data_IF_382929397179
#
_entry.id   IF_382929397179
#
_cell.length_a   1.000
_cell.length_b   1.000
_cell.length_c   1.000
_cell.angle_alpha   90.00
_cell.angle_beta   90.00
_cell.angle_gamma   90.00
#
_symmetry.space_group_name_H-M   'P 1'
#
loop_
_entity.id
_entity.type
_entity.pdbx_description
1 polymer ?
#
# COMPACT_ATOMS: atom_id res chain seq x y z
N UNK A 1 -33.06 -24.83 9.56
CA UNK A 1 -31.90 -24.43 8.43
C UNK A 1 -31.63 -22.77 8.91
N UNK A 2 -30.88 -22.99 9.28
CA UNK A 2 -30.22 -21.50 9.96
C UNK A 2 -30.06 -20.91 8.14
N UNK A 3 -30.89 -19.79 8.37
CA UNK A 3 -30.96 -18.35 7.37
C UNK A 3 -29.44 -17.89 7.09
N UNK A 4 -29.20 -18.19 5.88
CA UNK A 4 -28.33 -17.27 5.44
C UNK A 4 -28.00 -16.08 5.88
N UNK A 5 -27.60 -15.41 6.82
CA UNK A 5 -26.84 -14.28 7.40
C UNK A 5 -25.38 -13.62 7.05
N UNK A 6 -24.99 -12.69 6.49
CA UNK A 6 -23.65 -12.06 6.20
C UNK A 6 -22.73 -12.35 7.82
N UNK A 7 -21.76 -12.80 7.37
CA UNK A 7 -20.90 -13.56 8.06
C UNK A 7 -18.99 -12.90 7.55
N UNK A 8 -18.52 -12.33 7.93
CA UNK A 8 -16.93 -12.02 7.90
C UNK A 8 -16.23 -13.23 7.43
N UNK A 9 -16.00 -13.30 6.02
CA UNK A 9 -15.22 -14.28 5.38
C UNK A 9 -15.06 -13.70 3.77
N UNK A 10 -15.60 -12.53 3.39
CA UNK A 10 -15.14 -11.56 2.17
C UNK A 10 -13.57 -11.53 1.74
N UNK A 11 -13.08 -11.71 0.73
CA UNK A 11 -11.43 -11.65 0.29
C UNK A 11 -11.71 -10.46 -1.03
N UNK A 12 -10.66 -9.96 -0.58
CA UNK A 12 -10.50 -8.72 -1.85
C UNK A 12 -9.44 -9.15 -2.81
N UNK A 13 -9.33 -8.54 -4.41
CA UNK A 13 -8.33 -9.04 -4.76
C UNK A 13 -8.50 -7.01 -5.88
N UNK A 14 -7.03 -6.70 -5.57
CA UNK A 14 -6.88 -5.53 -6.80
C UNK A 14 -7.05 -5.55 -8.25
N UNK A 15 -7.80 -4.85 -8.84
CA UNK A 15 -7.77 -4.99 -10.40
C UNK A 15 -7.04 -3.63 -10.69
N UNK A 16 -6.15 -3.65 -10.80
CA UNK A 16 -5.13 -2.86 -11.98
C UNK A 16 -5.24 -2.26 -13.32
N UNK A 17 -5.02 -1.54 -13.66
CA UNK A 17 -4.87 -0.94 -15.38
C UNK A 17 -3.34 -2.02 -15.63
N UNK A 18 -3.45 -2.21 -16.93
CA UNK A 18 -2.76 -3.01 -17.61
C UNK A 18 -2.78 -2.14 -18.98
N UNK A 19 -1.62 -1.54 -18.48
CA UNK A 19 -0.99 -0.89 -20.79
C UNK A 19 -0.93 -1.62 -21.71
N UNK A 20 0.16 -2.52 -20.81
CA UNK A 20 0.84 -3.64 -21.87
C UNK A 20 0.79 -4.71 -21.26
N UNK A 21 0.74 -5.67 -22.26
CA UNK A 21 0.10 -7.34 -21.67
C UNK A 21 1.45 -7.75 -21.42
N UNK A 22 2.35 -7.79 -22.58
CA UNK A 22 3.79 -8.36 -23.09
C UNK A 22 4.48 -7.79 -21.71
N UNK A 23 5.09 -6.06 -21.75
CA UNK A 23 5.26 -6.12 -20.53
C UNK A 23 5.33 -6.38 -19.07
N UNK A 24 3.79 -6.49 -18.24
CA UNK A 24 3.06 -6.50 -17.48
C UNK A 24 3.10 -8.11 -17.30
N UNK A 25 3.36 -8.99 -17.80
CA UNK A 25 3.81 -10.34 -17.84
C UNK A 25 5.33 -10.67 -17.57
N UNK A 26 5.87 -9.94 -18.37
CA UNK A 26 7.45 -10.09 -18.68
C UNK A 26 7.96 -9.68 -17.02
N UNK A 27 7.51 -8.43 -17.00
CA UNK A 27 7.91 -8.00 -15.36
C UNK A 27 7.58 -8.66 -14.46
N UNK A 28 6.07 -9.25 -14.42
CA UNK A 28 5.33 -10.11 -12.63
C UNK A 28 6.45 -11.77 -13.36
N UNK A 29 6.12 -11.83 -14.27
CA UNK A 29 7.28 -13.81 -14.56
C UNK A 29 8.32 -13.04 -13.92
N UNK A 30 9.58 -11.99 -14.40
CA UNK A 30 10.61 -11.93 -13.51
C UNK A 30 11.33 -11.39 -12.21
N UNK A 31 9.79 -11.12 -11.88
CA UNK A 31 9.63 -11.13 -9.68
C UNK A 31 9.39 -12.65 -9.18
N UNK A 32 9.23 -13.55 -10.34
CA UNK A 32 8.63 -14.94 -9.68
C UNK A 32 7.50 -15.37 -9.69
N UNK A 33 6.47 -14.03 -10.09
CA UNK A 33 5.11 -14.32 -10.10
C UNK A 33 4.44 -15.22 -11.06
N UNK A 34 3.44 -16.26 -10.58
CA UNK A 34 2.85 -16.99 -10.98
C UNK A 34 2.16 -16.63 -12.13
N UNK A 35 1.96 -16.87 -13.46
CA UNK A 35 0.56 -15.86 -14.30
C UNK A 35 -0.21 -17.38 -14.28
N UNK A 36 -1.46 -16.95 -13.12
CA UNK A 36 -2.49 -17.85 -13.33
C UNK A 36 -3.67 -18.15 -13.99
N UNK A 37 -3.49 -16.58 -14.63
CA UNK A 37 -4.57 -16.77 -15.95
C UNK A 37 -4.29 -15.47 -16.80
N UNK A 38 -4.51 -15.99 -18.41
CA UNK A 38 -4.30 -15.02 -19.37
C UNK A 38 -5.08 -14.85 -20.25
N UNK A 39 -5.87 -13.75 -20.72
CA UNK A 39 -6.89 -13.38 -21.25
C UNK A 39 -6.55 -12.08 -22.52
N UNK A 40 -6.63 -12.00 -24.04
CA UNK A 40 -6.27 -10.89 -24.28
C UNK A 40 -7.74 -10.41 -24.95
N UNK A 41 -8.58 -11.37 -25.33
CA UNK A 41 -10.19 -11.06 -26.13
C UNK A 41 -11.02 -12.13 -25.25
N UNK A 42 -11.91 -11.44 -25.25
CA UNK A 42 -12.70 -10.36 -25.98
C UNK A 42 -12.45 -9.08 -25.17
N UNK A 43 -12.22 -9.86 -24.17
CA UNK A 43 -11.43 -8.21 -23.00
C UNK A 43 -10.12 -8.99 -22.19
N UNK A 44 -9.23 -7.93 -21.93
CA UNK A 44 -8.08 -7.58 -21.62
C UNK A 44 -8.42 -8.35 -19.84
N UNK A 45 -8.04 -9.29 -19.34
CA UNK A 45 -7.96 -9.86 -17.99
C UNK A 45 -6.59 -10.81 -17.99
N UNK A 46 -6.00 -10.33 -16.63
CA UNK A 46 -5.14 -11.17 -16.67
C UNK A 46 -4.97 -11.34 -14.63
N UNK A 47 -4.47 -12.65 -14.22
CA UNK A 47 -4.02 -13.11 -12.83
C UNK A 47 -2.73 -13.67 -13.10
N UNK A 48 -2.03 -12.95 -11.53
CA UNK A 48 -0.44 -13.49 -11.16
C UNK A 48 -0.90 -13.67 -10.11
N UNK A 49 -0.33 -14.37 -9.23
CA UNK A 49 -0.23 -14.53 -7.54
C UNK A 49 1.10 -14.86 -7.39
N UNK A 50 1.32 -14.56 -6.26
CA UNK A 50 2.90 -15.00 -5.76
C UNK A 50 2.55 -14.64 -4.00
N UNK A 51 3.39 -15.71 -3.56
CA UNK A 51 3.49 -15.95 -1.55
C UNK A 51 2.22 -15.75 -0.59
N UNK A 52 0.61 -15.86 -1.69
CA UNK A 52 -0.29 -16.35 -1.44
C UNK A 52 -1.18 -15.00 -1.39
N UNK A 53 -1.00 -14.24 -2.31
CA UNK A 53 -1.75 -13.06 -2.70
C UNK A 53 -1.82 -12.46 -4.11
N UNK A 54 -2.82 -12.16 -4.48
CA UNK A 54 -3.02 -12.64 -6.35
C UNK A 54 -3.11 -10.87 -6.61
N UNK A 55 -2.78 -10.80 -8.06
CA UNK A 55 -3.04 -9.18 -8.77
C UNK A 55 -3.94 -9.52 -9.81
N UNK A 56 -5.05 -8.87 -10.27
CA UNK A 56 -5.54 -9.23 -11.28
C UNK A 56 -5.57 -8.02 -11.76
N UNK A 57 -5.42 -7.68 -13.37
CA UNK A 57 -5.33 -6.64 -14.36
C UNK A 57 -6.65 -6.37 -15.19
N UNK A 58 -6.87 -5.46 -15.75
CA UNK A 58 -7.92 -5.23 -16.63
C UNK A 58 -7.79 -4.14 -17.49
N UNK A 59 -8.42 -3.65 -17.95
CA UNK A 59 -7.92 -2.09 -19.37
C UNK A 59 -8.20 -1.18 -18.99
N UNK A 60 -7.29 -0.40 -18.97
CA UNK A 60 -6.77 0.98 -18.45
C UNK A 60 -7.73 1.75 -18.64
N UNK A 61 -8.37 2.90 -17.85
CA UNK A 61 -8.28 4.10 -17.93
C UNK A 61 -8.23 4.85 -19.50
N UNK A 62 -9.01 5.47 -20.14
CA UNK A 62 -8.54 6.36 -21.12
C UNK A 62 -7.95 7.24 -21.10
N UNK A 63 -6.88 7.88 -21.41
CA UNK A 63 -6.19 9.12 -21.20
C UNK A 63 -4.83 8.76 -19.66
N UNK A 64 -5.13 7.57 -19.62
CA UNK A 64 -4.12 7.36 -18.65
C UNK A 64 -2.13 7.67 -18.75
N UNK A 65 -1.64 8.36 -18.19
CA UNK A 65 -0.06 8.69 -18.21
C UNK A 65 0.83 7.39 -17.14
N UNK A 66 1.04 6.48 -17.66
CA UNK A 66 2.00 5.69 -16.38
C UNK A 66 3.09 6.24 -16.16
N UNK A 67 3.46 7.41 -16.79
CA UNK A 67 4.60 8.18 -15.96
C UNK A 67 4.17 8.95 -14.97
N UNK A 68 3.06 9.10 -14.78
CA UNK A 68 2.12 9.80 -13.90
C UNK A 68 1.89 8.77 -12.13
N UNK A 69 2.16 8.02 -12.05
CA UNK A 69 2.35 6.69 -11.26
C UNK A 69 1.09 6.55 -11.08
N UNK A 70 -0.03 7.29 -10.98
CA UNK A 70 -1.78 7.45 -10.45
C UNK A 70 -2.18 6.12 -11.23
N UNK A 71 -2.13 5.04 -12.00
CA UNK A 71 -2.59 4.54 -12.48
C UNK A 71 -3.78 3.63 -11.56
N UNK A 72 -3.15 2.83 -10.58
CA UNK A 72 -3.61 2.40 -9.66
C UNK A 72 -2.83 1.48 -8.53
N UNK A 73 -3.39 1.07 -7.30
CA UNK A 73 -2.84 0.95 -6.02
C UNK A 73 -3.24 -0.16 -5.88
N UNK A 74 -2.26 -0.88 -4.71
CA UNK A 74 -2.58 -1.70 -3.38
C UNK A 74 -1.59 -1.66 -2.61
N UNK A 75 -2.78 -2.20 -1.24
CA UNK A 75 -1.72 -2.17 -0.03
C UNK A 75 -1.53 -3.62 0.07
N UNK A 76 -0.14 -3.72 0.64
CA UNK A 76 -0.46 -5.46 0.82
C UNK A 76 0.26 -5.29 1.98
N UNK A 77 -0.51 -5.27 3.12
CA UNK A 77 -0.13 -5.71 4.71
C UNK A 77 0.50 -6.91 4.96
N UNK A 78 2.30 -7.26 5.81
CA UNK A 78 2.40 -7.86 5.74
C UNK A 78 3.45 -7.76 7.76
N UNK A 79 4.17 -8.71 7.99
CA UNK A 79 4.59 -8.91 9.06
C UNK A 79 5.70 -8.34 9.20
N UNK A 80 6.91 -8.39 8.47
CA UNK A 80 7.63 -7.61 8.12
C UNK A 80 8.33 -7.60 6.47
N UNK A 81 8.33 -6.01 6.10
CA UNK A 81 8.48 -5.39 5.09
C UNK A 81 10.11 -6.24 4.55
N UNK A 82 11.09 -6.42 4.82
CA UNK A 82 12.62 -6.27 5.24
C UNK A 82 12.55 -7.76 3.91
N UNK A 83 12.36 -9.31 4.26
CA UNK A 83 11.95 -10.27 3.22
C UNK A 83 11.29 -10.20 2.22
N UNK A 84 10.23 -9.43 2.20
CA UNK A 84 9.73 -8.75 0.40
C UNK A 84 10.81 -8.26 -0.05
N UNK A 85 11.16 -6.75 0.53
CA UNK A 85 12.11 -6.37 -0.47
C UNK A 85 13.33 -7.16 -1.04
N UNK A 86 13.84 -7.97 0.18
CA UNK A 86 14.76 -8.68 -0.24
C UNK A 86 14.92 -9.29 -1.68
N UNK A 87 13.41 -10.17 -1.53
CA UNK A 87 13.07 -11.36 -2.48
C UNK A 87 12.77 -10.53 -3.71
N UNK A 88 12.23 -9.74 -3.83
CA UNK A 88 12.03 -8.70 -5.11
C UNK A 88 13.76 -7.87 -6.16
N UNK A 89 14.36 -7.53 -5.10
CA UNK A 89 15.81 -6.86 -5.23
C UNK A 89 16.67 -8.33 -6.04
N UNK A 90 16.29 -9.19 -5.13
CA UNK A 90 17.29 -11.05 -5.99
C UNK A 90 16.55 -11.07 -7.08
N UNK A 91 15.42 -11.31 -6.81
CA UNK A 91 14.93 -11.42 -8.54
C UNK A 91 15.16 -10.01 -9.89
N UNK A 92 15.41 -9.02 -9.56
CA UNK A 92 15.83 -8.07 -10.39
C UNK A 92 17.01 -8.02 -10.71
N UNK A 93 18.04 -8.35 -9.94
CA UNK A 93 19.65 -8.17 -10.28
C UNK A 93 19.12 -9.88 -10.97
N UNK A 94 18.53 -11.15 -10.89
CA UNK A 94 18.53 -12.13 -11.52
C UNK A 94 18.22 -11.71 -12.95
N UNK A 95 17.23 -11.41 -13.58
CA UNK A 95 16.36 -11.18 -14.22
C UNK A 95 17.03 -9.90 -15.22
N UNK A 96 17.30 -8.72 -14.74
CA UNK A 96 17.47 -7.47 -15.36
C UNK A 96 19.03 -6.86 -15.05
N UNK A 97 20.06 -7.85 -14.42
CA UNK A 97 21.32 -7.52 -13.95
C UNK A 97 21.52 -6.39 -13.14
N UNK A 98 20.78 -5.99 -12.73
CA UNK A 98 20.63 -5.02 -12.01
C UNK A 98 19.21 -4.24 -10.61
N UNK A 99 19.70 -3.57 -9.66
CA UNK A 99 17.78 -3.04 -9.61
C UNK A 99 17.34 -1.66 -10.02
N UNK A 100 16.24 -2.10 -10.70
CA UNK A 100 15.53 -0.87 -10.99
C UNK A 100 15.02 0.51 -10.01
N UNK A 101 15.98 0.91 -9.77
CA UNK A 101 15.67 2.21 -8.73
C UNK A 101 15.21 3.32 -9.04
N UNK A 102 15.33 3.85 -10.50
CA UNK A 102 14.39 4.83 -11.24
C UNK A 102 13.64 4.18 -12.67
N UNK A 103 12.39 5.30 -12.60
CA UNK A 103 12.08 5.20 -13.83
C UNK A 103 10.58 4.10 -13.31
N UNK A 104 10.28 3.65 -14.76
CA UNK A 104 9.22 2.10 -14.97
C UNK A 104 9.58 0.54 -15.23
N UNK A 105 9.72 -0.05 -15.01
CA UNK A 105 9.53 -0.41 -13.34
C UNK A 105 10.35 -0.26 -12.45
N UNK A 106 9.86 0.03 -10.97
CA UNK A 106 11.00 0.06 -10.34
C UNK A 106 10.68 -0.04 -8.77
N UNK A 107 11.75 -0.25 -7.68
CA UNK A 107 11.19 -0.40 -6.45
C UNK A 107 12.24 0.68 -5.55
N UNK A 108 11.44 1.33 -4.50
CA UNK A 108 11.70 2.21 -3.77
C UNK A 108 12.91 1.56 -3.12
N UNK A 109 13.53 2.60 -2.48
CA UNK A 109 15.11 2.48 -1.54
C UNK A 109 14.49 1.82 -0.47
N UNK A 110 14.83 0.84 0.00
CA UNK A 110 14.53 0.00 1.27
C UNK A 110 15.94 0.57 2.59
N UNK A 111 15.48 1.17 3.18
CA UNK A 111 16.15 1.30 4.40
C UNK A 111 16.28 0.56 5.74
N UNK A 112 17.15 0.05 6.42
CA UNK A 112 16.43 -0.55 7.90
C UNK A 112 16.06 0.00 8.68
N UNK A 113 14.74 -0.43 9.31
CA UNK A 113 13.74 -0.23 10.03
C UNK A 113 12.30 0.62 9.25
N UNK A 114 12.83 0.79 8.05
CA UNK A 114 11.73 1.06 7.54
C UNK A 114 10.64 0.17 7.76
N UNK A 115 9.11 0.86 7.91
CA UNK A 115 8.17 0.34 7.73
C UNK A 115 7.25 -0.39 6.29
N UNK A 116 7.84 0.56 5.39
CA UNK A 116 7.47 0.33 3.54
C UNK A 116 8.12 0.32 2.83
N UNK A 117 7.72 -0.06 1.69
CA UNK A 117 7.63 0.01 0.37
C UNK A 117 7.49 -0.10 -0.45
N UNK A 118 7.70 0.66 -2.00
CA UNK A 118 6.56 0.88 -2.88
C UNK A 118 7.46 -0.30 -4.32
N UNK A 119 6.43 -0.80 -4.90
CA UNK A 119 7.21 -1.73 -6.11
C UNK A 119 6.42 -0.65 -7.26
N UNK A 120 6.64 -0.47 -7.99
CA UNK A 120 5.92 0.40 -8.71
C UNK A 120 6.17 -0.42 -10.52
N UNK A 121 4.91 -0.86 -11.01
CA UNK A 121 5.30 -1.74 -11.94
C UNK A 121 5.08 -1.20 -13.58
N UNK A 122 5.28 -1.75 -14.93
CA UNK A 122 5.09 -0.88 -16.43
C UNK A 122 4.35 -0.14 -16.46
N UNK A 123 2.72 -0.35 -15.98
CA UNK A 123 1.99 0.35 -16.41
C UNK A 123 1.73 1.72 -14.98
N UNK A 124 2.34 1.45 -14.16
CA UNK A 124 2.51 2.75 -12.86
C UNK A 124 1.70 2.66 -11.98
N UNK A 125 1.64 0.74 -11.54
CA UNK A 125 0.81 0.62 -10.38
C UNK A 125 1.67 0.70 -9.47
N UNK A 126 1.14 0.93 -8.09
CA UNK A 126 2.11 0.97 -6.81
C UNK A 126 1.46 0.15 -5.77
N UNK A 127 2.58 -0.92 -6.31
CA UNK A 127 2.37 -2.43 -4.88
C UNK A 127 2.94 -1.45 -3.75
N UNK A 128 2.53 -1.25 -2.87
CA UNK A 128 2.86 -0.62 -1.20
C UNK A 128 3.37 -1.87 -0.04
N UNK A 129 3.77 -2.59 0.28
CA UNK A 129 4.08 -3.52 0.79
C UNK A 129 4.36 -2.62 2.80
N UNK A 130 3.22 -2.88 3.47
CA UNK A 130 3.43 -1.86 4.01
C UNK A 130 3.72 -2.87 5.72
N UNK A 131 4.30 -2.54 6.63
CA UNK A 131 4.51 -3.55 8.15
C UNK A 131 2.85 -3.03 8.97
N UNK A 132 1.93 -4.35 8.90
CA UNK A 132 0.67 -4.16 9.62
C UNK A 132 0.60 -3.65 10.59
N UNK A 133 1.68 -3.75 11.68
CA UNK A 133 1.56 -3.22 13.06
C UNK A 133 2.70 -1.80 12.62
N UNK A 134 2.92 -1.26 11.86
CA UNK A 134 3.66 0.31 11.60
C UNK A 134 3.23 0.86 12.53
N UNK A 135 4.42 1.63 13.12
CA UNK A 135 3.70 2.62 14.19
C UNK A 135 3.06 4.00 13.68
N UNK A 136 1.90 4.61 14.25
CA UNK A 136 1.65 5.47 13.76
C UNK A 136 2.56 6.37 13.60
N UNK A 137 2.96 7.14 12.42
CA UNK A 137 4.30 8.07 12.01
C UNK A 137 4.27 9.00 13.19
N UNK A 138 5.75 9.42 13.57
CA UNK A 138 5.60 10.64 14.49
C UNK A 138 5.46 11.98 13.87
N UNK A 139 6.12 12.65 12.97
CA UNK A 139 5.01 13.15 12.19
C UNK A 139 3.76 13.39 11.95
N UNK A 140 3.16 12.57 11.60
CA UNK A 140 1.48 13.08 11.70
C UNK A 140 1.02 13.58 13.50
N UNK A 141 1.52 12.85 14.04
CA UNK A 141 1.35 13.66 15.98
C UNK A 141 2.36 14.97 16.18
N UNK A 142 3.10 14.90 15.24
CA UNK A 142 4.44 16.14 15.95
C UNK A 142 3.42 17.09 14.86
N UNK A 143 3.43 16.95 13.65
CA UNK A 143 2.60 17.65 12.47
C UNK A 143 1.08 18.64 13.20
N UNK A 144 0.32 17.54 13.67
CA UNK A 144 -0.89 17.71 14.10
C UNK A 144 -0.79 18.69 15.28
N UNK A 145 0.16 18.57 16.36
CA UNK A 145 0.71 19.26 17.14
C UNK A 145 0.83 20.62 17.12
N UNK A 146 1.85 20.85 16.07
CA UNK A 146 2.03 21.73 15.41
C UNK A 146 1.14 22.91 15.22
N UNK A 147 0.56 22.27 13.95
CA UNK A 147 -1.11 23.06 13.67
C UNK A 147 -2.10 23.27 14.33
N UNK A 148 -2.36 22.73 15.96
CA UNK A 148 -2.58 22.83 17.21
C UNK A 148 -2.36 24.02 17.86
N UNK A 149 -0.62 23.85 18.15
CA UNK A 149 -0.33 24.89 18.68
C UNK A 149 -0.46 25.99 17.83
N UNK A 150 -0.52 26.42 16.52
CA UNK A 150 -0.50 27.60 15.67
C UNK A 150 -1.57 28.53 16.33
N UNK A 151 -2.96 27.56 16.60
CA UNK A 151 -4.00 28.56 16.76
C UNK A 151 -3.73 29.27 17.58
N UNK A 152 -4.48 30.35 17.75
CA UNK A 152 -4.72 31.63 18.63
C UNK A 152 -5.98 31.11 19.50
N UNK A 153 -5.67 31.05 20.83
CA UNK A 153 -7.70 30.77 21.35
C UNK A 153 -7.61 31.93 22.81
N UNK A 154 -8.72 32.70 22.28
CA UNK A 154 -8.85 33.76 23.44
C UNK A 154 -8.56 32.58 24.84
N UNK A 155 -8.68 33.49 26.05
CA UNK A 155 -8.48 33.09 27.03
C UNK A 155 -9.56 32.37 27.64
N UNK A 156 -11.01 32.57 26.83
CA UNK A 156 -12.58 31.68 27.60
C UNK A 156 -11.89 30.17 27.13
N UNK A 157 -11.57 30.62 25.41
CA UNK A 157 -11.23 28.88 24.86
C UNK A 157 -10.28 28.46 25.53
N UNK A 158 -9.28 28.98 25.74
CA UNK A 158 -8.13 28.24 26.64
C UNK A 158 -8.48 27.73 27.74
N UNK A 159 -9.59 27.97 28.61
CA UNK A 159 -9.85 27.56 29.59
C UNK A 159 -11.06 26.71 29.79
N UNK A 160 -11.79 26.77 28.62
CA UNK A 160 -12.36 25.46 28.36
C UNK A 160 -11.80 24.26 27.52
N UNK A 161 -10.43 24.42 26.86
CA UNK A 161 -9.88 23.19 26.33
C UNK A 161 -9.22 22.71 27.44
N UNK A 162 -8.49 23.37 28.76
CA UNK A 162 -8.45 22.64 29.68
C UNK A 162 -9.10 22.14 30.36
N UNK A 163 -10.52 22.52 31.00
CA UNK A 163 -11.51 21.09 31.43
C UNK A 163 -11.86 20.36 30.71
N UNK A 164 -11.95 20.28 29.45
CA UNK A 164 -12.33 19.15 28.82
C UNK A 164 -10.79 17.75 29.08
N UNK A 165 -10.05 18.57 28.47
CA UNK A 165 -8.51 17.86 28.82
C UNK A 165 -8.50 17.01 30.07
N UNK A 166 -8.88 17.98 31.45
CA UNK A 166 -9.25 17.51 32.35
C UNK A 166 -9.99 16.23 32.61
N UNK A 167 -11.06 16.43 31.71
CA UNK A 167 -12.06 14.81 32.27
C UNK A 167 -11.40 13.78 31.77
N UNK A 168 -10.99 14.10 29.91
CA UNK A 168 -10.51 13.38 29.30
C UNK A 168 -9.28 12.69 30.33
N UNK A 169 -8.47 13.21 31.22
CA UNK A 169 -7.16 12.64 31.99
C UNK A 169 -7.82 11.96 32.82
N UNK A 170 -8.75 12.22 33.15
CA UNK A 170 -9.62 11.46 34.57
C UNK A 170 -10.18 10.47 33.88
N UNK A 171 -11.07 10.01 32.69
CA UNK A 171 -11.67 8.97 32.34
C UNK A 171 -10.25 8.25 32.00
N UNK A 172 -9.04 8.06 31.64
CA UNK A 172 -8.41 7.40 31.06
C UNK A 172 -7.77 6.49 32.35
N UNK A 173 -7.33 7.72 33.70
CA UNK A 173 -6.75 7.10 34.80
C UNK A 173 -7.80 6.51 35.07
N UNK A 174 -9.23 6.28 35.21
CA UNK A 174 -10.50 5.32 35.59
C UNK A 174 -10.30 4.47 35.27
N UNK A 175 -10.40 3.94 33.93
CA UNK A 175 -9.89 3.09 32.76
C UNK A 175 -8.26 2.11 33.12
N UNK A 176 -7.50 2.49 33.43
CA UNK A 176 -6.09 2.15 33.81
C UNK A 176 -6.05 1.58 35.32
N UNK A 177 -6.77 2.25 35.90
CA UNK A 177 -6.85 1.80 37.40
C UNK A 177 -8.39 0.51 37.82
#
# INVERSE_FOLDING_TARGET
MSEPAIRANESTVPLLPCISVEETLHFYRALEFEVTYEQTRPYLYLAVEWSGFGLHFGKPPRGIDPDREDAGGCLIMVDAVAPYHAAFVRAMREAYGKILAKGRPRITRYRPGASRFTLVDPSGNSLIFIQRDEPAEPDEAASRSAELGAIELTASERARVESELGHVAAVRQWLDG
#
